data_IF_900964962210
#
_entry.id   IF_900964962210
#
_cell.length_a   1.000
_cell.length_b   1.000
_cell.length_c   1.000
_cell.angle_alpha   90.00
_cell.angle_beta   90.00
_cell.angle_gamma   90.00
#
_symmetry.space_group_name_H-M   'P 1'
#
loop_
_entity.id
_entity.type
_entity.pdbx_description
1 polymer ?
#
# COMPACT_ATOMS: atom_id res chain seq x y z
N UNK A 1 -38.53 -7.80 -7.98
CA UNK A 1 -37.51 -6.60 -7.94
C UNK A 1 -37.34 -5.87 -7.04
N UNK A 2 -36.23 -5.83 -7.09
CA UNK A 2 -35.11 -5.35 -5.91
C UNK A 2 -34.60 -4.29 -6.29
N UNK A 3 -34.88 -2.84 -5.27
CA UNK A 3 -34.66 -1.84 -5.76
C UNK A 3 -32.82 -1.39 -5.48
N UNK A 4 -31.97 -0.96 -6.17
CA UNK A 4 -30.69 -0.76 -5.89
C UNK A 4 -30.51 -0.25 -4.74
N UNK A 5 -30.11 -0.38 -3.44
CA UNK A 5 -29.51 0.08 -1.98
C UNK A 5 -28.88 0.95 -2.82
N UNK A 6 -29.40 2.63 -1.90
CA UNK A 6 -28.87 3.88 -1.53
C UNK A 6 -27.25 3.64 -1.79
N UNK A 7 -26.25 4.17 -2.43
CA UNK A 7 -25.00 4.31 -2.06
C UNK A 7 -24.77 5.17 -0.37
N UNK A 8 -24.01 4.85 0.26
CA UNK A 8 -23.10 5.69 1.23
C UNK A 8 -23.10 7.16 0.83
N UNK A 9 -23.31 8.32 1.63
CA UNK A 9 -22.39 9.29 1.32
C UNK A 9 -20.72 9.30 1.77
N UNK A 10 -20.08 9.50 0.35
CA UNK A 10 -18.67 9.29 0.63
C UNK A 10 -18.10 10.60 2.09
N UNK A 11 -17.37 9.80 2.92
CA UNK A 11 -16.73 10.73 4.03
C UNK A 11 -15.02 10.18 4.32
N UNK A 12 -14.46 11.18 4.43
CA UNK A 12 -12.92 11.16 5.08
C UNK A 12 -12.94 9.95 6.14
N UNK A 13 -11.74 9.10 5.56
CA UNK A 13 -11.03 8.02 6.52
C UNK A 13 -10.83 9.06 8.35
N UNK A 14 -10.50 8.30 8.67
CA UNK A 14 -10.51 8.76 10.03
C UNK A 14 -8.69 9.32 10.20
N UNK A 15 -7.79 9.40 10.97
CA UNK A 15 -6.64 10.14 10.74
C UNK A 15 -5.78 8.73 10.87
N UNK A 16 -4.74 8.12 10.57
CA UNK A 16 -3.83 6.95 10.97
C UNK A 16 -2.60 7.48 10.76
N UNK A 17 -1.93 7.97 11.81
CA UNK A 17 -0.77 8.55 12.30
C UNK A 17 0.64 7.43 12.23
N UNK A 18 -0.01 5.92 12.02
CA UNK A 18 1.04 5.09 12.05
C UNK A 18 1.22 4.65 10.54
N UNK A 19 0.54 5.05 9.72
CA UNK A 19 0.36 4.67 8.64
C UNK A 19 0.39 5.95 7.50
N UNK A 20 0.88 7.21 8.03
CA UNK A 20 0.93 8.44 7.34
C UNK A 20 1.90 8.18 6.21
N UNK A 21 2.66 7.67 7.21
CA UNK A 21 4.34 7.81 6.02
C UNK A 21 4.06 6.90 5.23
N UNK A 22 3.77 5.95 5.00
CA UNK A 22 2.91 5.11 4.04
C UNK A 22 2.15 5.12 2.48
N UNK A 23 1.72 6.23 2.87
CA UNK A 23 0.09 6.56 2.05
C UNK A 23 0.99 7.45 0.90
N UNK A 24 -0.12 7.75 -0.39
CA UNK A 24 0.40 8.11 -1.83
C UNK A 24 1.12 6.93 -2.45
N UNK A 25 1.74 7.67 -3.77
CA UNK A 25 1.91 7.06 -4.65
C UNK A 25 3.65 6.46 -4.26
N UNK A 26 4.23 5.42 -4.45
CA UNK A 26 5.04 5.01 -4.51
C UNK A 26 5.37 4.26 -5.88
N UNK A 27 7.06 3.54 -6.18
CA UNK A 27 7.16 3.04 -7.53
C UNK A 27 8.03 1.16 -7.43
N UNK A 28 7.70 0.21 -7.69
CA UNK A 28 8.11 -0.82 -7.39
C UNK A 28 8.96 -1.15 -9.25
N UNK A 29 9.91 -1.39 -9.51
CA UNK A 29 10.27 -1.68 -10.97
C UNK A 29 10.01 -0.60 -12.14
N UNK A 30 10.10 0.59 -11.78
CA UNK A 30 9.49 1.55 -12.57
C UNK A 30 8.32 1.69 -12.70
N UNK A 31 7.32 1.12 -12.10
CA UNK A 31 5.93 0.69 -12.11
C UNK A 31 5.22 1.58 -10.88
N UNK A 32 3.96 2.14 -10.95
CA UNK A 32 3.28 2.52 -9.81
C UNK A 32 2.59 2.16 -9.09
N UNK A 33 2.51 2.20 -7.30
CA UNK A 33 1.46 1.67 -6.97
C UNK A 33 1.34 2.57 -5.79
N UNK A 34 -0.29 2.96 -5.94
CA UNK A 34 -0.90 3.42 -4.35
C UNK A 34 -1.34 2.86 -3.35
N UNK A 35 -0.87 3.60 -2.20
CA UNK A 35 -0.87 3.06 -0.85
C UNK A 35 -2.03 4.12 -0.14
N UNK A 36 -3.04 3.32 0.27
CA UNK A 36 -4.67 4.24 0.80
C UNK A 36 -5.38 3.80 2.17
N UNK A 37 -6.10 4.62 2.64
CA UNK A 37 -6.66 4.15 3.52
C UNK A 37 -7.63 3.57 2.98
N UNK A 38 -8.64 2.23 3.56
CA UNK A 38 -9.88 2.29 3.23
C UNK A 38 -10.19 1.38 4.57
N UNK A 39 -11.58 1.46 5.15
CA UNK A 39 -12.24 1.21 6.06
C UNK A 39 -11.56 0.85 7.70
N UNK A 40 -10.26 2.21 7.92
CA UNK A 40 -9.44 1.73 8.87
C UNK A 40 -8.32 0.95 8.20
N UNK A 41 -8.01 0.48 7.15
CA UNK A 41 -7.27 -0.62 6.63
C UNK A 41 -5.78 -0.17 6.08
N UNK A 42 -5.37 -0.17 5.79
CA UNK A 42 -4.58 -0.15 4.51
C UNK A 42 -4.19 -0.56 3.62
N UNK A 43 -4.51 -0.62 2.28
CA UNK A 43 -4.57 -0.64 0.68
C UNK A 43 -3.55 -0.29 -0.33
N UNK A 44 -3.32 -1.06 -1.28
CA UNK A 44 -2.22 -0.70 -2.43
C UNK A 44 -3.70 -0.99 -3.34
N UNK A 45 -2.78 -0.31 -4.90
CA UNK A 45 -3.54 -0.17 -6.25
C UNK A 45 -2.32 -0.25 -7.17
N UNK A 46 -2.13 -1.06 -8.01
CA UNK A 46 -1.33 -0.78 -9.13
C UNK A 46 -1.90 -0.17 -10.21
N UNK A 47 -3.28 0.38 -10.22
CA UNK A 47 -4.28 1.22 -11.20
C UNK A 47 -5.23 1.52 -11.34
N UNK A 48 -5.94 2.96 -11.26
CA UNK A 48 -7.11 3.44 -10.27
C UNK A 48 -8.14 2.99 -11.05
N UNK A 49 -8.46 2.28 -12.97
CA UNK A 49 -9.25 1.87 -13.37
C UNK A 49 -8.99 0.41 -13.04
N UNK A 50 -8.59 -0.11 -12.58
CA UNK A 50 -8.78 -2.41 -12.11
C UNK A 50 -8.69 -2.37 -10.88
N UNK A 51 -10.04 -2.11 -9.96
CA UNK A 51 -10.67 -2.90 -9.18
C UNK A 51 -9.38 -4.07 -8.65
N UNK A 52 -9.14 -4.99 -9.62
CA UNK A 52 -8.79 -6.33 -9.53
C UNK A 52 -7.00 -6.12 -9.31
N UNK A 53 -6.46 -4.76 -8.99
CA UNK A 53 -5.24 -4.79 -8.46
C UNK A 53 -5.19 -4.43 -7.53
N UNK A 54 -6.08 -4.50 -6.48
CA UNK A 54 -6.07 -3.71 -5.23
C UNK A 54 -5.74 -5.03 -3.90
N UNK A 55 -4.85 -4.87 -3.09
CA UNK A 55 -4.23 -5.13 -2.11
C UNK A 55 -4.53 -4.93 -0.86
N UNK A 56 -5.44 -5.92 0.27
CA UNK A 56 -5.32 -5.19 1.28
C UNK A 56 -4.75 -6.09 2.33
N UNK A 57 -4.19 -4.93 2.88
CA UNK A 57 -2.85 -5.36 4.40
C UNK A 57 -3.25 -5.54 5.64
N UNK A 58 -3.16 -6.50 6.60
CA UNK A 58 -2.72 -6.67 7.88
C UNK A 58 -1.76 -6.29 8.67
N UNK A 59 -1.58 -5.61 9.75
CA UNK A 59 -0.71 -5.73 10.45
C UNK A 59 -0.36 -6.95 11.00
N UNK A 60 1.11 -7.06 11.37
CA UNK A 60 1.98 -8.25 11.60
C UNK A 60 2.66 -8.02 12.92
N UNK A 61 2.98 -6.78 12.94
CA UNK A 61 3.66 -6.34 13.90
C UNK A 61 4.25 -4.77 13.99
N UNK A 62 5.40 -4.38 14.06
CA UNK A 62 5.51 -2.98 13.58
C UNK A 62 6.38 -2.91 12.78
N UNK A 63 6.14 -2.36 11.42
CA UNK A 63 7.00 -2.21 10.10
C UNK A 63 6.55 -3.33 9.61
N UNK A 64 5.54 -4.05 9.76
CA UNK A 64 5.23 -5.26 8.99
C UNK A 64 4.25 -5.53 8.70
N UNK A 65 3.55 -5.92 7.54
CA UNK A 65 2.28 -6.49 7.50
C UNK A 65 2.46 -7.86 6.65
N UNK A 66 0.91 -8.47 6.36
CA UNK A 66 0.83 -9.12 5.63
C UNK A 66 -0.45 -8.90 4.11
N UNK A 67 -0.10 -9.05 3.49
CA UNK A 67 -1.46 -8.90 2.39
C UNK A 67 -2.54 -10.47 2.38
N UNK A 68 -3.44 -9.66 2.66
CA UNK A 68 -4.97 -10.62 3.41
C UNK A 68 -5.47 -10.87 2.38
N UNK A 69 -5.65 -10.25 0.74
CA UNK A 69 -6.90 -9.91 0.12
C UNK A 69 -5.93 -9.26 -0.95
N UNK A 70 -6.64 -9.49 -2.31
CA UNK A 70 -5.57 -9.13 -3.90
C UNK A 70 -5.07 -10.27 -4.17
N UNK A 71 -4.52 -10.30 -5.62
CA UNK A 71 -3.35 -10.76 -6.25
C UNK A 71 -2.43 -11.52 -5.69
N UNK A 72 -1.27 -10.73 -4.56
CA UNK A 72 -0.62 -10.89 -3.25
C UNK A 72 -0.57 -11.53 -2.68
N UNK A 73 -1.65 -12.03 -2.21
CA UNK A 73 -2.36 -12.48 -1.21
C UNK A 73 -1.44 -13.68 -0.49
N UNK A 74 -1.09 -13.21 0.53
CA UNK A 74 0.14 -13.78 1.60
C UNK A 74 1.73 -13.70 1.83
N UNK A 75 1.58 -12.59 0.55
CA UNK A 75 3.06 -11.76 0.65
C UNK A 75 3.10 -10.70 1.74
N UNK A 76 4.52 -10.43 1.80
CA UNK A 76 4.91 -9.75 3.32
C UNK A 76 5.09 -8.19 2.56
N UNK A 77 4.66 -6.68 3.58
CA UNK A 77 5.03 -5.65 3.24
C UNK A 77 6.07 -5.01 4.52
N UNK A 78 6.66 -4.53 4.54
CA UNK A 78 7.88 -4.43 5.42
C UNK A 78 8.54 -2.82 4.97
N UNK A 79 9.01 -2.32 6.21
CA UNK A 79 8.57 -1.11 6.30
C UNK A 79 10.07 -1.00 6.67
N UNK A 80 11.34 -0.73 5.98
CA UNK A 80 12.55 0.30 6.13
C UNK A 80 12.74 1.60 6.45
N UNK A 81 13.48 1.90 7.95
CA UNK A 81 13.61 3.24 8.27
C UNK A 81 15.09 3.47 8.19
N UNK A 82 15.33 4.80 8.07
CA UNK A 82 16.49 5.10 8.15
C UNK A 82 16.56 5.11 9.82
N UNK A 83 17.77 5.71 9.71
CA UNK A 83 18.50 5.83 11.35
C UNK A 83 17.93 7.26 11.79
N UNK A 84 17.30 8.29 10.97
CA UNK A 84 16.05 9.13 12.06
C UNK A 84 14.71 8.73 12.10
N UNK A 85 14.43 7.51 11.73
CA UNK A 85 13.22 6.82 12.06
C UNK A 85 12.21 7.00 10.51
N UNK A 86 12.64 7.94 10.14
CA UNK A 86 11.62 7.87 8.54
C UNK A 86 11.58 6.80 7.88
N UNK A 87 10.43 6.69 6.97
CA UNK A 87 10.00 5.62 6.16
C UNK A 87 11.41 5.61 4.66
N UNK A 88 12.46 4.82 4.52
CA UNK A 88 13.08 4.97 3.95
C UNK A 88 12.50 4.28 2.37
N UNK A 89 12.23 3.25 2.64
CA UNK A 89 11.77 2.16 1.54
C UNK A 89 10.81 1.06 1.64
N UNK A 90 10.56 0.17 0.58
CA UNK A 90 9.75 -0.62 1.77
C UNK A 90 9.71 -1.68 0.90
N UNK A 91 9.68 -3.36 0.95
CA UNK A 91 9.64 -4.54 0.75
C UNK A 91 8.67 -4.94 0.01
N UNK A 92 7.72 -5.58 -0.63
CA UNK A 92 6.81 -6.01 -1.09
C UNK A 92 6.96 -7.15 -1.94
N UNK A 93 6.60 -8.23 -1.27
CA UNK A 93 6.80 -9.62 -2.31
C UNK A 93 8.47 -9.67 -2.66
N UNK A 94 9.24 -9.33 -1.78
CA UNK A 94 10.97 -9.13 -2.17
C UNK A 94 11.25 -8.34 -3.04
N UNK A 95 10.02 -7.22 -3.56
CA UNK A 95 10.59 -6.22 -4.43
C UNK A 95 10.38 -4.70 -3.59
N UNK A 96 11.68 -3.95 -4.38
CA UNK A 96 11.89 -2.69 -3.00
C UNK A 96 10.54 -2.00 -4.01
N UNK A 97 9.77 -1.11 -3.12
CA UNK A 97 9.29 0.00 -3.53
C UNK A 97 9.92 1.52 -2.83
N UNK A 98 9.73 2.13 -3.56
CA UNK A 98 10.50 3.45 -3.19
C UNK A 98 9.37 4.83 -3.53
N UNK A 99 9.64 6.03 -3.23
CA UNK A 99 9.33 7.10 -3.50
C UNK A 99 9.61 7.73 -4.98
N UNK A 100 10.58 7.03 -5.51
CA UNK A 100 11.33 7.53 -7.02
C UNK A 100 11.01 6.39 -8.04
N UNK A 101 10.86 6.43 -9.33
CA UNK A 101 10.86 5.85 -9.95
C UNK A 101 11.93 5.11 -10.84
N UNK A 102 12.44 4.23 -9.47
CA UNK A 102 13.95 3.91 -10.02
C UNK A 102 13.68 2.51 -10.69
N UNK A 103 14.11 2.12 -11.40
CA UNK A 103 14.35 1.00 -12.16
C UNK A 103 15.23 -0.10 -11.15
N UNK A 104 15.00 -1.39 -11.48
CA UNK A 104 16.13 -2.64 -10.67
C UNK A 104 17.52 -2.38 -10.62
N UNK A 105 17.80 -1.85 -11.91
CA UNK A 105 18.82 -1.59 -11.82
C UNK A 105 19.66 -0.08 -11.28
N UNK A 106 18.57 0.35 -11.05
CA UNK A 106 19.14 1.91 -10.36
C UNK A 106 19.48 1.57 -8.48
N UNK A 107 18.64 0.94 -8.28
CA UNK A 107 18.89 0.22 -6.72
C UNK A 107 19.66 0.00 -6.02
N UNK A 108 20.05 1.23 -5.17
CA UNK A 108 21.25 0.93 -4.04
C UNK A 108 21.13 -0.30 -3.40
N UNK A 109 22.31 -0.94 -3.11
CA UNK A 109 21.74 -2.68 -1.73
C UNK A 109 21.99 -1.61 -0.63
#
# INVERSE_FOLDING_TARGET
DAEPSVQAAWVPEAEQPALTELLGLWWSEGSPLTFFVRGGQLWSRLSDDDPLSETRYAAEGTDRYRAVEGRERGEVLEVVRAGDGTVEKLYFATYAVTRAPLAFADLQA
#
